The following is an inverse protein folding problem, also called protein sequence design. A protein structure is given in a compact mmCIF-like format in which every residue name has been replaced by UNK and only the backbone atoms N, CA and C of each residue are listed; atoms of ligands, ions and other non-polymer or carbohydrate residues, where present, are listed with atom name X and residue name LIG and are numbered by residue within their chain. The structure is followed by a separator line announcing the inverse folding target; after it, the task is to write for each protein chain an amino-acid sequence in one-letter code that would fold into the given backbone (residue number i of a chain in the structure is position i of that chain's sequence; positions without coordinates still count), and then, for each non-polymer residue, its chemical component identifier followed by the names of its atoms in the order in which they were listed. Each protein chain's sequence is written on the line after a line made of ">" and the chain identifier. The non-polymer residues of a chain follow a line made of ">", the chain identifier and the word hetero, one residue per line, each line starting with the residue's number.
data_IF_107355315740
#
_entry.id   IF_107355315740
#
_cell.length_a   1.000
_cell.length_b   1.000
_cell.length_c   1.000
_cell.angle_alpha   90.00
_cell.angle_beta   90.00
_cell.angle_gamma   90.00
#
_symmetry.space_group_name_H-M   'P 1'
#
loop_
_entity.id
_entity.type
_entity.pdbx_description
1 polymer ?
#
# COMPACT_ATOMS: atom_id res chain seq x y z
N UNK A 1 79.97 -29.75 -23.56
CA UNK A 1 80.70 -29.22 -22.85
C UNK A 1 80.35 -27.85 -22.49
N UNK A 2 80.59 -26.92 -21.40
CA UNK A 2 81.05 -27.52 -20.18
C UNK A 2 82.23 -26.52 -19.43
N UNK A 3 81.69 -26.23 -17.96
CA UNK A 3 82.36 -25.46 -16.99
C UNK A 3 82.46 -24.16 -17.08
N UNK A 4 82.32 -22.90 -16.12
CA UNK A 4 82.32 -23.06 -14.88
C UNK A 4 83.86 -21.65 -14.32
N UNK A 5 83.84 -21.33 -13.99
CA UNK A 5 83.98 -21.18 -12.20
C UNK A 5 84.75 -19.87 -11.90
N UNK A 6 84.24 -19.10 -10.61
CA UNK A 6 83.39 -19.34 -9.56
C UNK A 6 83.06 -18.13 -9.24
N UNK A 7 83.06 -17.12 -7.53
CA UNK A 7 83.01 -17.82 -6.11
C UNK A 7 81.45 -17.07 -5.70
N UNK A 8 81.11 -16.92 -4.03
CA UNK A 8 81.12 -18.31 -3.45
C UNK A 8 81.14 -17.88 -2.06
N UNK A 9 79.96 -17.95 -1.32
CA UNK A 9 80.47 -18.39 0.58
C UNK A 9 79.40 -17.90 1.25
N UNK A 10 79.04 -18.64 2.06
CA UNK A 10 78.39 -19.76 2.83
C UNK A 10 78.02 -19.81 4.21
N UNK A 11 76.94 -20.83 4.67
CA UNK A 11 76.21 -21.41 5.52
C UNK A 11 75.18 -21.00 6.38
N UNK A 12 74.09 -21.68 6.34
CA UNK A 12 73.49 -22.52 7.64
C UNK A 12 73.49 -21.58 8.57
N UNK A 13 72.80 -21.88 9.50
CA UNK A 13 71.39 -23.00 9.61
C UNK A 13 70.73 -22.54 11.03
N UNK A 14 69.44 -22.88 10.94
CA UNK A 14 68.42 -23.78 12.33
C UNK A 14 66.98 -23.48 12.27
N UNK A 15 66.32 -24.30 13.20
CA UNK A 15 64.64 -24.63 13.17
C UNK A 15 64.39 -25.11 14.54
N UNK A 16 63.60 -25.01 15.14
CA UNK A 16 62.63 -25.85 15.34
C UNK A 16 60.87 -25.49 15.78
N UNK A 17 59.99 -26.09 15.91
CA UNK A 17 58.59 -26.13 16.39
C UNK A 17 57.66 -25.05 16.33
N UNK A 18 56.28 -25.65 16.26
CA UNK A 18 55.30 -24.95 16.42
C UNK A 18 54.38 -24.94 17.76
N UNK A 19 53.53 -24.08 18.03
CA UNK A 19 52.25 -25.09 17.99
C UNK A 19 51.18 -23.87 17.98
N UNK A 20 49.90 -24.84 17.33
CA UNK A 20 48.55 -24.66 18.05
C UNK A 20 47.65 -23.30 17.55
N UNK A 21 46.72 -23.24 16.42
CA UNK A 21 45.75 -22.65 16.43
C UNK A 21 45.16 -21.61 17.49
N UNK A 22 44.46 -20.91 16.45
CA UNK A 22 43.10 -19.98 17.06
C UNK A 22 42.10 -19.99 16.02
N UNK A 23 40.61 -20.13 16.50
CA UNK A 23 39.47 -20.40 15.45
C UNK A 23 38.65 -19.55 14.96
N UNK A 24 38.08 -19.24 13.79
CA UNK A 24 37.24 -18.11 13.59
C UNK A 24 35.60 -18.09 14.47
N UNK A 25 35.08 -16.84 14.74
CA UNK A 25 34.01 -17.47 15.33
C UNK A 25 33.06 -17.17 14.28
N UNK A 26 32.04 -18.09 14.37
CA UNK A 26 30.95 -18.11 13.46
C UNK A 26 29.46 -18.06 14.62
N UNK A 27 28.64 -17.08 14.89
CA UNK A 27 27.64 -17.30 15.41
C UNK A 27 26.44 -18.33 15.14
N UNK A 28 26.01 -19.45 15.64
CA UNK A 28 25.12 -20.52 15.01
C UNK A 28 23.46 -20.15 16.11
N UNK A 29 22.38 -20.27 15.56
CA UNK A 29 21.25 -20.39 16.27
C UNK A 29 21.03 -21.74 17.44
N UNK A 30 20.32 -21.75 18.38
CA UNK A 30 20.32 -22.23 19.31
C UNK A 30 18.82 -22.49 18.77
N UNK A 31 18.53 -24.04 18.69
CA UNK A 31 17.13 -24.86 19.09
C UNK A 31 17.03 -25.62 20.26
N UNK A 32 15.77 -25.69 21.56
CA UNK A 32 15.67 -26.65 22.44
C UNK A 32 15.02 -27.71 22.13
N UNK A 33 15.33 -28.96 23.14
CA UNK A 33 14.77 -30.67 22.28
C UNK A 33 13.15 -30.76 23.22
N UNK A 34 12.91 -31.49 22.06
CA UNK A 34 12.11 -31.95 22.90
C UNK A 34 11.79 -33.32 24.00
N UNK A 35 10.95 -34.18 24.89
CA UNK A 35 11.56 -35.44 25.82
C UNK A 35 10.54 -35.74 26.31
N UNK A 36 9.79 -36.46 25.86
CA UNK A 36 8.62 -37.62 26.09
C UNK A 36 7.21 -37.77 27.16
N UNK A 37 6.43 -37.91 26.82
CA UNK A 37 5.11 -38.30 27.55
C UNK A 37 5.52 -38.95 28.97
N UNK A 38 4.73 -39.06 30.01
CA UNK A 38 4.29 -40.33 31.09
C UNK A 38 2.84 -39.99 31.36
N UNK A 39 2.39 -40.66 32.13
CA UNK A 39 0.68 -40.50 32.79
C UNK A 39 0.49 -40.91 34.36
N UNK A 40 -0.27 -40.38 34.57
CA UNK A 40 -1.15 -40.68 35.38
C UNK A 40 -2.09 -39.90 36.60
N UNK A 41 -3.43 -40.46 36.90
CA UNK A 41 -4.69 -38.86 37.56
C UNK A 41 -4.35 -39.70 38.65
N UNK A 42 -4.63 -38.18 39.43
CA UNK A 42 -5.20 -38.24 40.50
C UNK A 42 -5.95 -37.11 41.15
N UNK A 43 -6.84 -36.49 41.62
CA UNK A 43 -7.53 -34.93 42.08
C UNK A 43 -7.89 -35.44 43.34
N UNK A 44 -8.48 -34.22 44.31
CA UNK A 44 -8.46 -32.61 43.93
C UNK A 44 -8.36 -31.91 45.35
N UNK A 45 -7.97 -30.64 45.48
CA UNK A 45 -8.88 -29.94 46.55
C UNK A 45 -8.28 -28.46 46.45
N UNK A 46 -9.50 -27.44 46.61
CA UNK A 46 -9.85 -26.15 46.50
C UNK A 46 -9.19 -25.67 47.58
N UNK A 47 -8.56 -24.67 47.37
CA UNK A 47 -8.39 -23.52 48.25
C UNK A 47 -8.94 -21.87 47.38
N UNK A 48 -9.99 -21.23 47.89
CA UNK A 48 -10.76 -19.97 47.80
C UNK A 48 -9.93 -18.98 48.09
N UNK A 49 -9.84 -17.79 47.38
CA UNK A 49 -9.70 -16.38 47.69
C UNK A 49 -10.24 -15.59 46.86
N UNK A 50 -10.98 -14.32 47.75
CA UNK A 50 -12.07 -13.79 46.98
C UNK A 50 -12.48 -12.87 46.05
N UNK A 51 -13.73 -13.02 45.37
CA UNK A 51 -14.15 -11.70 44.54
C UNK A 51 -14.54 -10.53 45.10
N UNK A 52 -14.43 -9.70 45.08
CA UNK A 52 -14.97 -8.28 45.13
C UNK A 52 -15.94 -8.41 44.36
N UNK A 53 -17.43 -8.48 45.18
CA UNK A 53 -18.69 -7.65 44.00
C UNK A 53 -18.97 -6.13 44.54
N UNK A 54 -18.75 -5.04 43.27
CA UNK A 54 -19.43 -4.38 42.87
C UNK A 54 -20.62 -4.36 41.99
N UNK A 55 -21.81 -4.06 42.74
CA UNK A 55 -23.17 -4.35 41.89
C UNK A 55 -23.35 -3.45 40.26
N UNK A 56 -23.38 -3.54 39.09
CA UNK A 56 -23.29 -2.96 38.41
C UNK A 56 -25.22 -3.31 37.98
N UNK A 57 -26.22 -2.52 37.93
CA UNK A 57 -27.35 -3.45 37.61
C UNK A 57 -27.71 -3.16 35.88
N UNK A 58 -27.94 -4.10 35.56
CA UNK A 58 -28.64 -4.38 34.27
C UNK A 58 -29.32 -2.95 33.68
N UNK A 59 -29.06 -2.39 32.80
CA UNK A 59 -29.93 -1.24 32.07
C UNK A 59 -29.69 -1.66 30.70
N UNK A 60 -30.77 -1.47 29.36
CA UNK A 60 -30.55 -2.22 28.44
C UNK A 60 -29.53 -0.88 27.67
N UNK A 61 -28.89 -1.33 26.34
CA UNK A 61 -27.55 -1.02 25.82
C UNK A 61 -28.15 -0.92 24.45
N UNK A 62 -29.48 -0.27 24.15
CA UNK A 62 -29.37 0.06 22.88
C UNK A 62 -29.82 1.57 22.96
N UNK A 63 -28.98 2.43 22.63
CA UNK A 63 -29.52 3.78 22.16
C UNK A 63 -28.87 4.26 20.68
N UNK A 64 -28.74 4.35 20.02
CA UNK A 64 -28.02 4.91 19.27
C UNK A 64 -27.45 6.33 19.17
N UNK A 65 -25.89 6.36 19.25
CA UNK A 65 -25.76 7.75 18.85
C UNK A 65 -25.60 8.27 17.82
N UNK A 66 -26.81 8.83 17.45
CA UNK A 66 -27.03 9.18 15.94
C UNK A 66 -26.39 11.19 15.97
N UNK A 67 -25.20 11.02 15.27
CA UNK A 67 -24.55 12.23 14.80
C UNK A 67 -25.22 13.36 14.27
N UNK A 68 -26.03 13.57 14.89
CA UNK A 68 -27.15 15.11 14.85
C UNK A 68 -27.34 15.57 15.58
N UNK A 69 -27.61 16.49 15.61
CA UNK A 69 -28.07 17.51 16.54
C UNK A 69 -27.41 17.85 18.18
N UNK A 70 -26.01 17.72 17.95
CA UNK A 70 -25.33 18.72 18.94
C UNK A 70 -24.52 20.47 18.15
N UNK A 71 -25.76 20.86 17.63
CA UNK A 71 -25.09 22.45 16.89
C UNK A 71 -26.74 22.95 16.59
N UNK A 72 -27.75 22.57 18.16
CA UNK A 72 -28.60 23.62 17.99
C UNK A 72 -28.12 24.88 19.20
N UNK A 73 -28.25 25.85 18.36
CA UNK A 73 -27.54 27.69 18.93
C UNK A 73 -29.20 28.31 19.32
N UNK A 74 -29.21 28.47 20.81
CA UNK A 74 -30.24 29.11 20.66
C UNK A 74 -29.37 30.39 20.89
N UNK A 75 -29.50 31.31 19.91
CA UNK A 75 -29.37 32.88 19.54
C UNK A 75 -29.01 33.23 17.95
N UNK A 76 -29.71 34.26 17.44
CA UNK A 76 -30.25 34.47 16.42
C UNK A 76 -28.82 35.36 15.49
N UNK A 77 -27.70 35.11 16.02
CA UNK A 77 -26.50 35.29 15.31
C UNK A 77 -26.16 34.64 14.35
N UNK A 78 -25.95 35.61 12.73
CA UNK A 78 -25.59 35.12 11.60
C UNK A 78 -24.11 34.59 11.44
N UNK A 79 -24.02 33.18 12.19
CA UNK A 79 -22.47 32.52 12.20
C UNK A 79 -21.93 32.16 11.22
N UNK A 80 -21.01 32.89 11.28
CA UNK A 80 -20.04 32.99 10.20
C UNK A 80 -19.44 31.64 9.02
N UNK A 81 -19.63 30.77 8.39
CA UNK A 81 -19.09 29.45 7.81
C UNK A 81 -17.82 29.82 7.77
N UNK A 82 -16.61 30.37 8.69
CA UNK A 82 -14.98 30.55 8.80
C UNK A 82 -15.41 31.47 9.65
N UNK A 83 -14.02 31.04 10.81
CA UNK A 83 -13.86 31.91 11.94
C UNK A 83 -12.50 31.67 11.95
N UNK A 84 -11.52 33.17 12.27
CA UNK A 84 -10.04 32.87 12.86
C UNK A 84 -9.43 33.54 11.88
N UNK A 85 -8.04 33.71 11.33
CA UNK A 85 -7.36 33.85 10.60
C UNK A 85 -7.90 33.76 9.06
N UNK A 86 -7.83 34.36 7.71
CA UNK A 86 -8.53 34.01 6.55
C UNK A 86 -7.82 33.20 6.16
N UNK A 87 -8.18 32.16 5.52
CA UNK A 87 -7.78 30.81 4.77
C UNK A 87 -6.50 30.85 3.91
N UNK A 88 -6.98 31.76 2.78
CA UNK A 88 -5.71 32.75 1.81
C UNK A 88 -4.70 33.26 2.52
N UNK A 89 -4.79 34.00 3.77
CA UNK A 89 -3.56 34.43 4.53
C UNK A 89 -2.86 33.25 5.43
N UNK A 90 -3.46 32.15 5.57
CA UNK A 90 -2.96 31.21 6.00
C UNK A 90 -1.35 30.68 4.99
N UNK A 91 -2.60 30.14 4.00
CA UNK A 91 -2.00 29.45 2.67
C UNK A 91 -0.98 30.27 1.68
N UNK A 92 -0.95 31.41 1.64
CA UNK A 92 -0.14 32.25 1.30
C UNK A 92 0.87 32.68 1.63
N UNK A 93 1.49 31.69 2.83
CA UNK A 93 2.43 32.30 3.28
C UNK A 93 3.25 30.88 3.68
N UNK A 94 2.36 29.96 3.46
CA UNK A 94 2.90 28.52 3.18
C UNK A 94 2.93 27.79 1.79
N UNK A 95 2.35 28.47 1.00
CA UNK A 95 2.34 28.48 -0.54
C UNK A 95 3.41 29.81 -0.84
N UNK A 96 4.37 29.99 0.18
CA UNK A 96 6.01 30.32 -0.92
C UNK A 96 6.13 29.17 -1.70
N UNK A 97 6.44 29.40 -3.45
CA UNK A 97 6.51 27.94 -3.69
C UNK A 97 7.92 27.74 -3.28
N UNK A 98 8.06 26.49 -2.86
CA UNK A 98 9.23 25.20 -2.44
C UNK A 98 9.52 24.89 -3.99
N UNK A 99 10.96 25.81 -3.70
CA UNK A 99 11.14 25.91 -4.84
C UNK A 99 11.96 24.35 -5.47
N UNK A 100 12.18 24.88 -7.04
CA UNK A 100 12.89 23.01 -6.59
C UNK A 100 14.48 22.74 -6.63
N UNK A 101 15.50 23.25 -5.46
CA UNK A 101 16.00 22.94 -4.55
C UNK A 101 15.21 22.20 -3.11
N UNK A 102 14.05 22.92 -2.77
CA UNK A 102 13.40 21.24 -1.93
C UNK A 102 13.35 20.23 -2.22
N UNK A 103 12.82 19.87 -3.91
CA UNK A 103 13.00 19.18 -4.82
C UNK A 103 14.53 18.05 -4.95
N UNK A 104 15.15 18.73 -5.23
CA UNK A 104 16.82 18.43 -5.40
C UNK A 104 17.22 17.89 -4.32
N UNK A 105 16.57 18.32 -2.86
CA UNK A 105 17.14 17.74 -2.11
C UNK A 105 16.08 16.57 -1.22
N UNK A 106 15.15 15.98 -2.37
CA UNK A 106 14.32 14.93 -2.33
C UNK A 106 15.26 13.50 -3.75
N UNK A 107 15.23 14.50 -4.35
CA UNK A 107 16.07 13.83 -5.42
C UNK A 107 17.34 13.02 -5.34
N UNK A 108 18.01 14.29 -4.28
CA UNK A 108 19.70 13.76 -3.69
C UNK A 108 19.68 13.07 -2.44
N UNK A 109 18.72 12.97 -1.63
CA UNK A 109 18.48 11.99 -0.17
C UNK A 109 18.88 10.58 -0.85
N UNK A 110 19.92 10.24 -0.08
CA UNK A 110 20.32 8.40 -0.41
C UNK A 110 19.90 7.61 -0.15
N UNK A 111 18.16 8.05 0.93
CA UNK A 111 17.09 7.22 1.28
C UNK A 111 15.92 7.24 0.42
N UNK A 112 16.15 8.12 -1.37
CA UNK A 112 14.87 8.12 -1.51
C UNK A 112 15.51 7.06 -3.13
N UNK A 113 14.28 6.41 -3.48
CA UNK A 113 14.34 5.74 -4.60
C UNK A 113 13.71 5.32 -5.60
N UNK A 114 14.37 6.28 -6.54
CA UNK A 114 13.53 6.53 -7.99
C UNK A 114 13.42 5.28 -8.74
N UNK A 115 11.90 4.84 -8.77
CA UNK A 115 11.36 3.61 -9.82
C UNK A 115 11.72 3.60 -11.19
N UNK A 116 11.53 5.05 -11.39
CA UNK A 116 12.34 5.31 -12.83
C UNK A 116 13.60 5.38 -13.15
N UNK A 117 13.58 4.65 -14.35
CA UNK A 117 15.23 4.72 -14.98
C UNK A 117 15.80 5.76 -15.97
N UNK A 118 16.93 6.29 -15.91
CA UNK A 118 17.39 7.09 -16.82
C UNK A 118 17.14 6.08 -18.05
N UNK A 119 16.96 7.37 -19.06
CA UNK A 119 16.97 7.41 -20.45
C UNK A 119 18.15 6.01 -20.92
N UNK A 120 18.96 6.10 -20.96
CA UNK A 120 20.29 5.26 -21.41
C UNK A 120 19.99 3.81 -20.74
N UNK A 121 19.65 3.59 -19.76
CA UNK A 121 19.58 1.78 -19.42
C UNK A 121 18.98 1.13 -20.43
N UNK A 122 19.79 -0.25 -20.83
CA UNK A 122 18.75 -1.42 -21.14
C UNK A 122 17.29 -1.09 -20.57
N UNK A 123 16.76 -1.66 -21.11
CA UNK A 123 15.34 -1.99 -21.26
C UNK A 123 15.02 -3.71 -20.22
N UNK A 124 15.97 -4.03 -20.07
CA UNK A 124 15.95 -5.24 -19.32
C UNK A 124 15.53 -5.13 -17.80
N UNK A 125 14.85 -6.02 -17.12
CA UNK A 125 13.90 -6.20 -16.62
C UNK A 125 15.14 -6.93 -14.73
N UNK A 126 14.96 -5.80 -13.59
CA UNK A 126 15.75 -6.38 -13.04
C UNK A 126 15.51 -7.26 -11.96
N UNK A 127 15.22 -8.59 -11.47
CA UNK A 127 14.57 -9.29 -10.46
C UNK A 127 15.05 -8.70 -8.98
N UNK A 128 13.99 -9.32 -8.22
CA UNK A 128 13.91 -9.11 -6.64
C UNK A 128 13.82 -10.22 -5.95
N UNK A 129 13.81 -11.03 -5.08
CA UNK A 129 13.41 -11.72 -4.63
C UNK A 129 13.54 -12.23 -3.23
N UNK A 130 13.64 -11.01 -2.26
CA UNK A 130 14.54 -11.05 -1.35
C UNK A 130 13.24 -10.13 -0.04
N UNK A 131 13.47 -10.03 0.80
CA UNK A 131 12.99 -9.91 2.08
C UNK A 131 12.14 -8.34 2.05
N UNK A 132 13.44 -7.60 1.39
CA UNK A 132 13.32 -6.25 1.23
C UNK A 132 13.22 -5.47 -0.01
N UNK A 133 11.90 -6.43 -0.83
CA UNK A 133 11.72 -5.84 -1.81
C UNK A 133 10.19 -6.26 -2.42
N UNK A 134 9.36 -5.87 -3.09
CA UNK A 134 7.68 -6.55 -3.44
C UNK A 134 8.15 -7.67 -4.45
N UNK A 135 7.36 -9.19 -3.84
CA UNK A 135 7.48 -10.29 -4.63
C UNK A 135 6.80 -9.55 -5.50
N UNK A 136 7.78 -9.99 -7.33
CA UNK A 136 6.54 -9.38 -8.32
C UNK A 136 5.99 -10.31 -8.82
N UNK A 137 4.74 -10.55 -9.65
CA UNK A 137 3.90 -11.54 -10.31
C UNK A 137 4.88 -12.15 -11.47
N UNK A 138 5.75 -11.05 -11.56
CA UNK A 138 6.93 -11.48 -13.06
C UNK A 138 8.51 -12.46 -12.82
N UNK A 139 8.39 -12.35 -11.55
CA UNK A 139 9.69 -12.90 -10.71
C UNK A 139 9.50 -14.63 -11.45
N UNK A 140 10.84 -14.72 -12.19
CA UNK A 140 10.96 -16.29 -12.08
C UNK A 140 11.16 -16.88 -11.19
N UNK A 141 10.87 -16.62 -9.93
CA UNK A 141 10.92 -17.20 -8.70
C UNK A 141 9.56 -17.31 -8.16
N UNK A 142 8.65 -16.75 -8.53
CA UNK A 142 7.24 -16.88 -8.37
C UNK A 142 6.96 -18.54 -8.86
N UNK A 143 6.33 -19.23 -8.27
CA UNK A 143 5.86 -21.06 -8.31
C UNK A 143 4.51 -20.85 -8.31
N UNK A 144 3.62 -21.99 -8.73
CA UNK A 144 2.20 -22.33 -8.92
C UNK A 144 2.41 -23.45 -8.34
N UNK A 145 1.41 -23.71 -7.28
CA UNK A 145 0.94 -25.11 -6.50
C UNK A 145 1.79 -26.32 -6.96
N UNK A 146 1.91 -26.80 -8.44
CA UNK A 146 2.47 -27.36 -9.17
C UNK A 146 3.83 -27.09 -9.63
N UNK A 147 4.34 -26.31 -8.66
CA UNK A 147 6.06 -25.78 -8.87
C UNK A 147 6.28 -25.31 -10.09
N UNK A 148 6.12 -24.93 -10.95
CA UNK A 148 6.09 -24.21 -12.60
C UNK A 148 5.86 -22.97 -12.27
N UNK A 149 7.03 -21.89 -13.02
CA UNK A 149 6.18 -20.27 -13.31
C UNK A 149 4.87 -20.08 -13.19
N UNK A 150 4.91 -19.38 -12.69
CA UNK A 150 3.25 -18.68 -12.57
C UNK A 150 3.27 -17.81 -13.37
N UNK A 151 4.70 -16.99 -14.04
CA UNK A 151 3.95 -16.05 -14.96
C UNK A 151 3.70 -15.96 -16.23
N UNK A 152 4.39 -17.16 -17.06
CA UNK A 152 3.58 -17.82 -18.62
C UNK A 152 2.24 -18.19 -18.18
N UNK A 153 1.97 -18.72 -17.43
CA UNK A 153 0.50 -19.05 -17.28
C UNK A 153 -0.18 -17.36 -16.98
N UNK A 154 0.06 -16.73 -16.12
CA UNK A 154 -0.64 -15.68 -15.84
C UNK A 154 -0.70 -14.84 -17.35
N UNK A 155 0.58 -14.65 -17.83
CA UNK A 155 0.42 -14.33 -18.90
C UNK A 155 -0.44 -14.88 -20.39
N UNK A 156 -0.39 -15.75 -20.44
CA UNK A 156 -1.52 -16.60 -21.08
C UNK A 156 -2.71 -16.10 -21.23
N UNK A 157 -3.07 -16.41 -19.71
CA UNK A 157 -4.49 -16.23 -19.07
C UNK A 157 -5.26 -14.32 -19.47
N UNK A 158 -4.29 -13.63 -18.89
CA UNK A 158 -4.62 -12.25 -19.19
C UNK A 158 -4.41 -11.62 -21.24
N UNK A 159 -3.47 -12.33 -21.77
CA UNK A 159 -3.36 -12.44 -22.73
C UNK A 159 -4.98 -12.83 -23.68
N UNK A 160 -5.21 -13.97 -23.46
CA UNK A 160 -6.67 -14.54 -23.51
C UNK A 160 -7.68 -13.45 -22.99
N UNK A 161 -7.70 -13.25 -21.73
CA UNK A 161 -8.84 -12.21 -21.91
C UNK A 161 -8.73 -11.24 -22.60
N UNK A 162 -7.69 -10.64 -23.08
CA UNK A 162 -7.51 -9.13 -23.32
C UNK A 162 -7.86 -9.86 -25.00
N UNK A 163 -7.65 -10.68 -25.92
CA UNK A 163 -8.46 -11.15 -27.31
C UNK A 163 -9.86 -11.49 -27.09
N UNK A 164 -10.43 -11.85 -26.34
CA UNK A 164 -11.90 -11.94 -25.92
C UNK A 164 -12.29 -10.57 -26.09
N UNK A 165 -11.74 -9.50 -25.38
CA UNK A 165 -12.44 -8.12 -25.31
C UNK A 165 -12.53 -7.76 -26.67
N UNK A 166 -10.77 -7.72 -26.98
CA UNK A 166 -10.87 -7.28 -28.75
C UNK A 166 -11.71 -7.54 -30.01
N UNK A 167 -12.36 -9.11 -29.45
CA UNK A 167 -13.17 -9.75 -30.55
C UNK A 167 -14.29 -9.74 -30.08
N UNK A 168 -14.68 -8.92 -29.01
CA UNK A 168 -16.16 -8.59 -28.64
C UNK A 168 -16.75 -10.01 -28.09
N UNK A 169 -15.94 -10.83 -27.48
CA UNK A 169 -16.32 -12.14 -26.80
C UNK A 169 -16.71 -12.73 -25.50
N UNK A 170 -16.05 -11.37 -24.86
CA UNK A 170 -15.60 -11.47 -23.68
C UNK A 170 -17.22 -10.94 -22.33
N UNK A 171 -16.85 -12.39 -21.72
CA UNK A 171 -18.21 -11.95 -20.68
C UNK A 171 -17.65 -12.08 -19.49
N UNK A 172 -18.77 -11.55 -18.09
CA UNK A 172 -18.08 -11.39 -16.97
C UNK A 172 -17.70 -12.55 -16.10
N UNK A 173 -18.04 -13.82 -16.49
CA UNK A 173 -17.51 -15.18 -16.65
C UNK A 173 -16.39 -15.62 -16.59
N UNK A 174 -15.74 -15.30 -17.88
CA UNK A 174 -14.52 -14.87 -18.34
C UNK A 174 -13.03 -14.16 -17.27
N UNK A 175 -13.84 -12.63 -16.83
CA UNK A 175 -13.25 -12.15 -16.52
C UNK A 175 -12.56 -12.85 -15.04
N UNK A 176 -14.26 -13.47 -14.02
CA UNK A 176 -14.06 -13.96 -12.91
C UNK A 176 -12.93 -15.69 -13.31
N UNK A 177 -13.39 -16.29 -14.12
CA UNK A 177 -12.51 -17.49 -14.50
C UNK A 177 -10.62 -17.35 -14.50
N UNK A 178 -10.11 -16.11 -15.23
CA UNK A 178 -8.92 -15.70 -15.43
C UNK A 178 -8.40 -15.08 -13.83
N UNK A 179 -8.97 -14.42 -13.31
CA UNK A 179 -8.41 -14.01 -11.94
C UNK A 179 -8.64 -15.52 -10.76
N UNK A 180 -9.57 -16.43 -11.11
CA UNK A 180 -9.44 -17.50 -10.70
C UNK A 180 -8.35 -18.49 -10.71
N UNK A 181 -8.40 -18.86 -11.98
CA UNK A 181 -6.64 -19.61 -12.48
C UNK A 181 -5.91 -19.10 -12.43
N UNK A 182 -6.00 -17.63 -12.45
CA UNK A 182 -4.09 -16.42 -12.20
C UNK A 182 -4.05 -17.17 -10.95
N UNK A 183 -4.94 -16.56 -9.82
CA UNK A 183 -4.27 -16.96 -8.34
C UNK A 183 -4.56 -18.55 -7.75
N UNK A 184 -5.17 -19.39 -8.44
CA UNK A 184 -5.76 -20.62 -8.10
C UNK A 184 -6.61 -20.75 -6.94
N UNK A 185 -7.34 -19.45 -6.64
CA UNK A 185 -8.35 -19.27 -5.36
C UNK A 185 -9.47 -19.29 -5.90
N UNK A 186 -10.83 -19.51 -5.60
CA UNK A 186 -12.11 -19.15 -5.70
C UNK A 186 -12.23 -17.82 -5.26
N UNK A 187 -13.20 -16.92 -5.80
CA UNK A 187 -12.91 -15.81 -4.79
C UNK A 187 -15.11 -15.31 -5.34
N UNK A 188 -15.47 -14.78 -3.94
CA UNK A 188 -16.91 -14.00 -4.30
C UNK A 188 -16.81 -12.62 -4.78
N UNK A 189 -17.36 -12.85 -6.24
CA UNK A 189 -17.10 -11.63 -6.58
C UNK A 189 -18.65 -10.32 -6.81
N UNK A 190 -19.79 -10.84 -5.74
CA UNK A 190 -20.78 -9.93 -6.38
C UNK A 190 -20.37 -8.73 -5.92
N UNK A 191 -19.63 -7.58 -5.57
CA UNK A 191 -19.53 -6.47 -6.21
C UNK A 191 -19.28 -6.03 -7.47
N UNK A 192 -17.95 -6.34 -7.68
CA UNK A 192 -17.92 -6.60 -9.27
C UNK A 192 -18.89 -6.57 -10.23
N UNK A 193 -19.30 -7.69 -9.88
CA UNK A 193 -20.77 -8.72 -10.70
C UNK A 193 -21.86 -7.76 -10.83
N UNK A 194 -21.86 -7.19 -9.66
CA UNK A 194 -23.60 -5.82 -9.36
C UNK A 194 -22.73 -4.64 -9.94
N UNK A 195 -21.42 -4.33 -9.55
CA UNK A 195 -21.31 -3.04 -10.03
C UNK A 195 -21.39 -3.05 -11.92
N UNK A 196 -21.11 -4.35 -12.07
CA UNK A 196 -21.26 -4.15 -14.45
C UNK A 196 -22.31 -4.72 -14.51
N UNK A 197 -23.29 -5.30 -14.01
CA UNK A 197 -24.25 -5.40 -14.46
C UNK A 197 -26.37 -5.00 -14.29
N UNK A 198 -25.70 -4.58 -12.49
CA UNK A 198 -26.63 -3.89 -12.11
C UNK A 198 -26.99 -2.34 -11.74
N UNK A 199 -25.82 -1.79 -11.90
CA UNK A 199 -25.12 -0.28 -11.71
C UNK A 199 -24.86 0.30 -12.68
N UNK A 200 -23.66 -0.50 -13.36
CA UNK A 200 -23.72 -0.10 -15.17
C UNK A 200 -24.69 0.32 -16.08
N UNK A 201 -24.68 1.74 -16.72
CA UNK A 201 -25.48 1.52 -18.11
C UNK A 201 -25.00 0.45 -19.23
N UNK A 202 -25.64 0.17 -20.34
CA UNK A 202 -25.16 -0.43 -20.96
C UNK A 202 -23.90 -0.11 -21.64
N UNK A 203 -23.65 1.50 -21.76
CA UNK A 203 -22.58 1.70 -22.82
C UNK A 203 -21.42 1.94 -21.41
N UNK A 204 -21.87 2.17 -20.49
CA UNK A 204 -20.82 1.83 -19.50
C UNK A 204 -19.94 0.51 -19.13
N UNK A 205 -20.90 -0.35 -19.17
CA UNK A 205 -20.71 -1.86 -19.29
C UNK A 205 -20.11 -2.34 -20.41
N UNK A 206 -20.11 -1.77 -21.83
CA UNK A 206 -19.76 -1.63 -23.03
C UNK A 206 -18.42 -1.73 -22.92
N UNK A 207 -18.08 -0.32 -22.84
CA UNK A 207 -16.99 0.65 -22.29
C UNK A 207 -15.98 -0.17 -21.44
N UNK A 208 -16.38 -0.70 -20.11
CA UNK A 208 -15.70 -1.62 -19.57
C UNK A 208 -15.25 -2.87 -19.92
N UNK A 209 -16.24 -3.52 -20.63
CA UNK A 209 -15.93 -4.59 -21.14
C UNK A 209 -14.56 -4.90 -22.06
N UNK A 210 -15.21 -3.77 -23.34
CA UNK A 210 -14.57 -4.06 -24.74
C UNK A 210 -13.61 -2.65 -24.47
N UNK A 211 -13.06 -1.83 -23.38
CA UNK A 211 -11.94 -0.90 -23.89
C UNK A 211 -11.47 -0.92 -22.36
N UNK A 212 -11.67 -0.52 -21.01
CA UNK A 212 -11.03 -0.43 -20.38
C UNK A 212 -10.44 -2.09 -19.74
N UNK A 213 -11.07 -2.86 -19.84
CA UNK A 213 -10.47 -4.62 -19.59
C UNK A 213 -9.10 -4.62 -20.22
N UNK A 214 -9.65 -4.46 -21.15
CA UNK A 214 -8.33 -4.92 -22.07
C UNK A 214 -6.77 -4.15 -21.93
N UNK A 215 -7.09 -2.68 -21.55
CA UNK A 215 -6.19 -1.93 -21.30
C UNK A 215 -5.45 -2.12 -19.77
N UNK A 216 -6.77 -3.19 -19.02
CA UNK A 216 -6.19 -3.06 -17.45
C UNK A 216 -5.26 -4.39 -17.79
N UNK A 217 -5.70 -5.26 -18.83
CA UNK A 217 -4.83 -6.83 -19.02
C UNK A 217 -3.39 -6.01 -19.43
N UNK A 218 -3.26 -5.35 -20.39
CA UNK A 218 -1.97 -4.77 -21.07
C UNK A 218 -1.14 -3.80 -20.48
N UNK A 219 -1.71 -3.14 -19.21
CA UNK A 219 -0.96 -2.55 -18.08
C UNK A 219 -0.27 -4.09 -16.91
N UNK A 220 -1.14 -5.13 -16.74
CA UNK A 220 -0.68 -5.92 -15.95
C UNK A 220 0.50 -6.81 -17.19
N UNK A 221 0.14 -6.92 -17.92
CA UNK A 221 0.50 -7.81 -19.33
C UNK A 221 2.69 -7.42 -19.57
N UNK A 222 2.53 -6.10 -19.14
CA UNK A 222 3.48 -5.20 -19.28
C UNK A 222 4.57 -4.87 -18.18
N UNK A 223 4.29 -5.32 -16.95
CA UNK A 223 4.90 -5.28 -15.47
C UNK A 223 6.01 -4.92 -15.29
N UNK A 224 6.92 -6.16 -16.15
CA UNK A 224 7.98 -6.05 -16.22
C UNK A 224 8.98 -5.07 -16.95
N UNK A 225 8.04 -4.51 -17.88
CA UNK A 225 8.65 -3.53 -18.66
C UNK A 225 8.52 -2.16 -18.69
N UNK A 226 7.30 -1.70 -17.65
CA UNK A 226 7.38 -0.83 -16.92
C UNK A 226 7.93 -0.45 -15.46
N UNK A 227 7.70 -1.55 -14.70
CA UNK A 227 8.49 -1.97 -13.46
C UNK A 227 9.73 -2.51 -13.25
N UNK A 228 10.62 -2.28 -14.37
CA UNK A 228 11.77 -2.41 -14.42
C UNK A 228 12.82 -3.06 -13.48
N UNK A 229 12.15 -2.42 -12.35
CA UNK A 229 12.65 -3.76 -10.93
C UNK A 229 11.80 -3.62 -9.92
N UNK A 230 11.55 -4.83 -8.74
CA UNK A 230 10.20 -4.27 -7.61
C UNK A 230 10.81 -3.34 -6.92
N UNK A 231 9.49 -2.91 -6.58
CA UNK A 231 9.52 -1.59 -5.45
C UNK A 231 10.30 -2.04 -3.99
N UNK A 232 10.78 -1.03 -3.45
CA UNK A 232 11.13 -1.85 -2.00
C UNK A 232 10.15 -1.67 -1.24
N UNK A 233 9.88 -2.34 0.08
CA UNK A 233 9.52 -2.20 0.89
C UNK A 233 10.04 -1.28 2.03
N UNK A 234 9.22 -0.17 2.50
CA UNK A 234 9.05 0.23 3.46
C UNK A 234 9.05 0.01 4.81
N UNK A 235 9.28 -0.55 5.60
CA UNK A 235 9.77 -1.22 7.00
C UNK A 235 9.35 -0.49 8.07
N UNK A 236 9.16 -1.07 8.77
CA UNK A 236 9.09 -0.18 10.44
C UNK A 236 10.58 0.15 10.86
N UNK A 237 10.22 1.35 11.57
CA UNK A 237 11.34 2.28 11.23
C UNK A 237 12.79 3.00 10.64
N UNK A 238 11.96 2.86 9.31
CA UNK A 238 12.85 3.31 8.09
C UNK A 238 12.07 4.70 7.37
N UNK A 239 12.94 5.46 7.73
CA UNK A 239 12.88 7.01 7.36
C UNK A 239 13.52 6.46 5.47
N UNK A 240 12.07 6.20 4.41
CA UNK A 240 12.71 6.16 2.86
C UNK A 240 11.61 6.61 1.89
N UNK A 241 12.08 6.97 1.05
CA UNK A 241 10.99 7.15 0.06
C UNK A 241 11.26 6.42 -1.44
N UNK A 242 9.62 6.18 -1.83
CA UNK A 242 9.65 5.45 -2.96
C UNK A 242 8.99 6.32 -3.98
N UNK A 243 9.94 6.79 -5.00
CA UNK A 243 8.99 7.67 -6.43
C UNK A 243 9.10 6.87 -7.65
N UNK A 244 7.69 6.46 -7.90
CA UNK A 244 7.24 6.43 -9.18
C UNK A 244 5.96 6.78 -10.04
N UNK A 245 6.19 6.70 -11.82
CA UNK A 245 5.43 7.60 -12.18
C UNK A 245 4.16 7.09 -12.21
N UNK A 246 3.17 8.21 -12.36
CA UNK A 246 1.38 7.34 -12.75
C UNK A 246 1.33 6.30 -12.86
N UNK A 247 1.83 5.89 -14.70
CA UNK A 247 2.09 4.60 -15.05
C UNK A 247 2.55 3.67 -14.56
N UNK A 248 3.55 3.39 -13.78
CA UNK A 248 3.95 2.66 -12.44
C UNK A 248 3.47 2.46 -12.25
N UNK A 249 2.84 2.96 -10.83
CA UNK A 249 1.85 2.90 -9.84
C UNK A 249 0.44 2.15 -10.92
N UNK A 250 -0.18 2.92 -12.30
CA UNK A 250 -1.08 1.81 -12.98
C UNK A 250 -0.84 0.49 -13.27
N UNK A 251 0.15 0.16 -13.58
CA UNK A 251 0.69 -1.39 -13.68
C UNK A 251 0.60 -2.32 -12.52
N UNK A 252 0.84 -1.89 -11.36
CA UNK A 252 0.73 -2.29 -9.98
C UNK A 252 -0.44 -2.43 -9.95
N UNK A 253 -0.92 -1.67 -10.09
CA UNK A 253 -2.46 -1.28 -9.53
C UNK A 253 -3.80 -2.51 -10.71
N UNK A 254 -2.91 -2.45 -11.61
CA UNK A 254 -3.78 -3.50 -12.27
C UNK A 254 -3.28 -4.93 -12.20
N UNK A 255 -2.17 -5.16 -11.49
CA UNK A 255 -1.93 -6.31 -11.03
C UNK A 255 -2.75 -7.13 -9.55
N UNK A 256 -2.67 -5.61 -8.84
CA UNK A 256 -3.86 -5.86 -7.63
C UNK A 256 -5.14 -6.36 -8.11
N UNK A 257 -5.59 -5.69 -8.70
CA UNK A 257 -7.23 -6.02 -9.69
C UNK A 257 -6.89 -7.30 -10.20
N UNK A 258 -5.84 -8.04 -10.98
CA UNK A 258 -5.94 -8.89 -11.13
C UNK A 258 -5.72 -9.93 -9.96
N UNK A 259 -5.34 -9.31 -8.31
CA UNK A 259 -4.92 -9.95 -7.04
C UNK A 259 -3.71 -10.84 -7.66
N UNK A 260 -2.37 -10.79 -8.57
CA UNK A 260 -1.35 -11.40 -8.53
C UNK A 260 0.13 -10.91 -7.77
N UNK A 261 -0.60 -10.13 -6.67
CA UNK A 261 0.71 -10.19 -5.83
C UNK A 261 1.05 -11.34 -4.85
N UNK A 262 1.48 -12.34 -4.66
CA UNK A 262 1.83 -13.98 -4.16
C UNK A 262 2.14 -13.25 -2.39
N UNK A 263 1.13 -14.18 -2.02
CA UNK A 263 1.45 -14.19 -0.47
C UNK A 263 0.83 -12.70 0.31
N UNK A 264 0.29 -12.26 -0.42
CA UNK A 264 -0.85 -11.12 -0.06
C UNK A 264 -2.09 -11.20 -0.07
N UNK A 265 -2.46 -12.39 -0.50
CA UNK A 265 -4.25 -12.37 -0.27
C UNK A 265 -4.27 -13.20 1.19
N UNK A 266 -5.68 -13.19 2.11
CA UNK A 266 -6.07 -13.81 2.87
C UNK A 266 -5.68 -15.48 2.89
N UNK A 267 -5.73 -16.14 1.79
CA UNK A 267 -5.61 -17.70 1.32
C UNK A 267 -4.21 -18.05 1.27
N UNK A 268 -3.63 -16.60 0.85
CA UNK A 268 -1.96 -17.53 0.86
C UNK A 268 -0.86 -17.03 1.60
N UNK A 269 -1.88 -16.15 2.42
CA UNK A 269 -0.56 -14.98 3.25
C UNK A 269 0.37 -15.82 4.55
N UNK A 270 1.72 -15.63 3.96
CA UNK A 270 2.79 -15.79 4.97
C UNK A 270 3.17 -14.75 5.80
N UNK A 271 3.79 -15.29 6.78
CA UNK A 271 3.98 -14.19 8.03
C UNK A 271 4.65 -13.45 7.73
N UNK A 272 6.39 -14.02 6.38
CA UNK A 272 6.60 -12.25 5.92
C UNK A 272 5.70 -10.92 5.79
N UNK A 273 4.64 -11.09 5.60
CA UNK A 273 3.50 -10.12 5.33
C UNK A 273 2.19 -10.04 6.36
N UNK A 274 2.74 -10.28 7.29
CA UNK A 274 1.63 -10.24 8.33
C UNK A 274 1.65 -8.82 8.60
N UNK A 275 2.29 -7.88 8.99
CA UNK A 275 2.55 -6.64 9.25
C UNK A 275 2.10 -5.62 8.26
N UNK A 276 1.75 -6.37 6.97
CA UNK A 276 1.53 -5.61 5.72
C UNK A 276 0.12 -5.45 5.29
N UNK A 277 -0.58 -4.40 4.98
CA UNK A 277 -1.94 -4.64 4.17
C UNK A 277 -2.06 -5.93 3.30
N UNK A 278 -3.01 -5.50 3.09
CA UNK A 278 -3.94 -6.93 1.39
C UNK A 278 -3.42 -5.83 0.28
N UNK A 279 -3.32 -5.86 -0.57
CA UNK A 279 -3.03 -4.61 -1.80
C UNK A 279 -4.04 -5.44 -2.55
N UNK A 280 -4.19 -6.82 -2.65
CA UNK A 280 -4.88 -7.81 -3.84
C UNK A 280 -6.49 -7.16 -3.61
N UNK A 281 -7.22 -6.99 -5.11
CA UNK A 281 -8.72 -5.82 -4.57
C UNK A 281 -9.65 -7.63 -4.18
N UNK A 282 -9.08 -9.02 -3.99
CA UNK A 282 -9.72 -9.69 -3.39
C UNK A 282 -10.82 -9.50 -2.01
N UNK A 283 -10.61 -8.85 -1.81
CA UNK A 283 -11.89 -8.26 -0.65
C UNK A 283 -12.51 -7.51 -1.31
N UNK A 284 -12.50 -6.36 -1.59
CA UNK A 284 -13.32 -5.38 -2.70
C UNK A 284 -14.81 -5.85 -2.99
N UNK A 285 -14.25 -6.89 -3.89
CA UNK A 285 -14.99 -8.09 -4.68
C UNK A 285 -16.24 -8.83 -4.11
N UNK A 286 -16.14 -9.19 -2.88
CA UNK A 286 -16.55 -9.83 -2.07
C UNK A 286 -18.38 -9.14 -1.80
N UNK A 287 -19.21 -10.04 -1.05
CA UNK A 287 -20.11 -9.59 -0.42
C UNK A 287 -21.47 -8.67 -0.76
N UNK A 288 -21.22 -8.23 -2.38
CA UNK A 288 -22.29 -7.47 -3.36
C UNK A 288 -22.58 -6.34 -2.41
N UNK A 289 -21.86 -4.82 -1.29
CA UNK A 289 -22.06 -3.98 -0.59
C UNK A 289 -22.19 -2.86 -1.54
N UNK A 290 -23.50 -2.36 -1.59
CA UNK A 290 -23.34 -0.67 -2.23
C UNK A 290 -22.30 -0.17 -1.88
N UNK A 291 -21.25 -0.12 -1.05
CA UNK A 291 -20.39 0.85 -0.07
C UNK A 291 -19.09 0.48 -1.33
N UNK A 292 -18.75 -1.11 -1.33
CA UNK A 292 -17.86 -1.86 -2.02
C UNK A 292 -17.74 -1.51 -3.71
N UNK A 293 -19.26 -1.70 -3.96
CA UNK A 293 -19.67 -1.44 -5.33
C UNK A 293 -19.43 0.07 -5.73
N UNK A 294 -19.78 1.21 -4.98
CA UNK A 294 -19.21 2.40 -5.25
C UNK A 294 -17.63 3.00 -5.14
N UNK A 295 -16.85 2.64 -3.54
CA UNK A 295 -15.55 2.15 -4.16
C UNK A 295 -14.95 1.59 -5.57
N UNK A 296 -15.14 0.51 -5.50
CA UNK A 296 -15.02 -0.06 -7.40
C UNK A 296 -15.37 1.05 -8.61
N UNK A 297 -16.21 1.21 -8.36
CA UNK A 297 -16.46 2.64 -9.54
C UNK A 297 -15.85 3.76 -9.39
N UNK A 298 -15.24 4.24 -8.76
CA UNK A 298 -14.06 5.43 -8.34
C UNK A 298 -12.55 4.64 -8.84
N UNK A 299 -12.28 3.40 -8.90
CA UNK A 299 -11.58 2.57 -8.84
C UNK A 299 -11.07 2.15 -10.53
N UNK A 300 -12.40 2.08 -10.90
CA UNK A 300 -12.56 1.91 -12.60
C UNK A 300 -12.49 2.71 -13.59
N UNK A 301 -13.03 3.83 -12.87
CA UNK A 301 -13.37 5.02 -13.33
C UNK A 301 -12.01 5.91 -13.33
N UNK A 302 -10.95 5.63 -12.74
CA UNK A 302 -9.54 5.56 -12.51
C UNK A 302 -8.68 5.55 -13.62
N UNK A 303 -9.21 3.48 -13.73
CA UNK A 303 -8.75 3.19 -14.86
C UNK A 303 -9.45 3.82 -16.20
N UNK A 304 -10.37 3.85 -15.95
CA UNK A 304 -10.84 4.74 -17.61
C UNK A 304 -10.26 6.06 -18.03
N UNK A 305 -9.75 6.75 -17.12
CA UNK A 305 -9.26 7.82 -17.56
C UNK A 305 -7.87 7.55 -17.82
N UNK A 306 -6.84 6.96 -17.23
CA UNK A 306 -5.44 6.52 -17.79
C UNK A 306 -5.15 5.71 -18.68
N UNK A 307 -6.36 5.18 -19.05
CA UNK A 307 -6.17 4.46 -20.33
C UNK A 307 -6.56 4.89 -21.38
N UNK A 308 -7.72 6.09 -21.16
CA UNK A 308 -8.10 7.26 -22.47
C UNK A 308 -6.68 8.07 -22.13
N UNK A 309 -5.90 8.89 -21.29
CA UNK A 309 -4.77 9.48 -21.43
C UNK A 309 -3.55 9.19 -20.31
N UNK A 310 -3.25 8.16 -20.26
CA UNK A 310 -2.43 8.12 -19.43
C UNK A 310 -1.30 9.53 -19.19
N UNK A 311 -1.23 9.69 -17.27
CA UNK A 311 -0.72 10.36 -17.60
C UNK A 311 0.32 10.61 -17.07
N UNK A 312 1.44 11.79 -16.97
CA UNK A 312 2.93 11.93 -17.06
C UNK A 312 3.77 12.32 -15.76
N UNK A 313 2.82 12.43 -14.40
CA UNK A 313 3.59 12.83 -13.35
C UNK A 313 3.99 11.64 -12.18
N UNK A 314 4.38 12.19 -11.55
CA UNK A 314 5.03 10.91 -10.58
C UNK A 314 4.14 11.14 -8.97
N UNK A 315 4.17 9.91 -8.15
CA UNK A 315 3.95 9.90 -6.94
C UNK A 315 5.11 9.56 -6.07
N UNK A 316 5.02 9.56 -5.17
CA UNK A 316 5.58 9.72 -3.86
C UNK A 316 5.28 9.19 -2.61
N UNK A 317 5.67 7.75 -2.66
CA UNK A 317 5.24 6.95 -0.99
C UNK A 317 6.62 7.50 0.02
N UNK A 318 6.57 8.14 1.29
CA UNK A 318 7.30 8.38 2.16
C UNK A 318 7.24 7.72 3.33
N UNK A 319 7.66 6.98 3.84
CA UNK A 319 8.01 6.76 5.09
C UNK A 319 9.21 7.53 5.97
N UNK A 320 8.16 8.04 7.15
CA UNK A 320 8.94 8.98 8.36
C UNK A 320 9.28 8.25 9.79
N UNK A 321 9.73 8.18 10.25
CA UNK A 321 9.98 7.28 11.61
C UNK A 321 11.11 8.57 12.33
N UNK A 322 10.11 9.16 13.50
CA UNK A 322 10.95 10.46 14.02
C UNK A 322 11.72 9.61 15.66
N UNK A 323 13.05 9.70 15.24
CA UNK A 323 13.67 9.04 16.56
C UNK A 323 13.03 10.22 17.68
N UNK A 324 12.97 9.58 18.93
CA UNK A 324 12.49 10.04 20.32
C UNK A 324 13.28 11.25 20.59
N UNK A 325 14.82 10.61 20.73
CA UNK A 325 15.54 11.96 20.58
C UNK A 325 14.73 13.25 20.37
N UNK A 326 13.95 13.52 19.16
CA UNK A 326 13.95 14.86 18.49
C UNK A 326 12.27 15.05 19.09
N UNK A 327 11.26 14.26 19.66
CA UNK A 327 10.20 14.23 20.82
C UNK A 327 10.37 15.80 21.43
N UNK A 328 9.72 16.59 21.17
CA UNK A 328 9.37 17.78 21.92
C UNK A 328 9.15 17.36 23.43
N UNK A 329 9.95 18.04 24.44
CA UNK A 329 9.25 18.27 25.84
C UNK A 329 8.38 19.48 26.18
N UNK A 330 7.18 18.51 26.09
CA UNK A 330 5.93 19.61 25.57
C UNK A 330 5.27 20.22 26.98
N UNK A 331 6.26 19.81 28.34
CA UNK A 331 6.07 20.86 29.45
C UNK A 331 7.20 21.60 29.61
N UNK A 332 7.91 22.22 28.81
CA UNK A 332 9.13 23.12 28.49
C UNK A 332 8.85 23.56 27.43
N UNK A 333 7.73 23.54 26.64
CA UNK A 333 7.58 24.34 25.57
C UNK A 333 7.41 25.63 25.38
N UNK A 334 8.18 26.64 25.18
CA UNK A 334 8.12 27.91 24.54
C UNK A 334 7.24 28.69 23.23
N UNK A 335 6.69 27.41 22.52
CA UNK A 335 6.52 27.93 21.11
C UNK A 335 5.14 28.19 21.42
N UNK A 336 4.90 29.14 21.12
CA UNK A 336 3.45 30.18 20.79
C UNK A 336 2.66 29.35 19.56
N UNK A 337 1.50 29.20 19.80
CA UNK A 337 0.54 28.86 18.64
C UNK A 337 0.49 29.64 17.74
N UNK A 338 -0.07 28.61 16.46
CA UNK A 338 -0.13 29.99 15.42
C UNK A 338 -1.29 29.65 15.18
N UNK A 339 -1.28 30.65 13.29
CA UNK A 339 -2.06 31.02 13.03
C UNK A 339 -3.84 30.06 12.73
N UNK A 340 -5.14 30.28 13.12
CA UNK A 340 -5.86 28.86 13.05
C UNK A 340 -7.30 29.74 11.87
N UNK A 341 -7.55 28.90 11.45
CA UNK A 341 -8.78 28.96 10.50
C UNK A 341 -9.47 27.96 11.28
N UNK A 342 -11.11 27.92 11.12
CA UNK A 342 -11.41 26.79 11.45
C UNK A 342 -13.17 27.17 10.74
N UNK A 343 -13.96 26.17 10.17
CA UNK A 343 -14.72 26.03 8.75
C UNK A 343 -15.45 24.89 9.21
N UNK A 344 -16.93 25.41 8.77
CA UNK A 344 -17.92 24.01 8.57
C UNK A 344 -17.92 23.89 7.21
N UNK A 345 -17.80 24.52 6.01
CA UNK A 345 -18.23 24.46 4.36
C UNK A 345 -17.02 24.09 3.78
N UNK A 346 -15.78 23.49 4.17
CA UNK A 346 -14.62 22.41 3.70
C UNK A 346 -14.98 21.44 3.93
N UNK A 347 -14.23 20.60 2.85
CA UNK A 347 -13.52 19.38 3.16
C UNK A 347 -11.56 19.65 3.06
N UNK A 348 -10.96 18.26 3.55
CA UNK A 348 -9.67 18.54 3.64
C UNK A 348 -9.40 18.02 1.85
N UNK A 349 -9.75 17.43 1.36
CA UNK A 349 -9.76 16.98 0.02
C UNK A 349 -10.06 18.09 -0.75
N UNK A 350 -10.80 18.60 -0.45
CA UNK A 350 -11.42 20.52 -1.41
C UNK A 350 -10.31 21.45 -0.92
N UNK A 351 -9.14 21.32 -0.30
CA UNK A 351 -8.38 22.45 0.34
C UNK A 351 -6.66 22.04 -0.16
N UNK A 352 -6.60 22.37 -1.86
CA UNK A 352 -5.25 22.58 -2.33
C UNK A 352 -4.26 23.04 -1.08
N UNK A 353 -3.29 23.00 -2.26
CA UNK A 353 -1.78 23.76 -1.31
C UNK A 353 -1.48 23.09 0.06
N UNK A 354 -2.64 22.85 1.05
CA UNK A 354 -2.50 22.31 2.43
C UNK A 354 -1.33 20.90 2.09
N UNK A 355 -0.65 20.98 3.45
CA UNK A 355 -0.34 19.28 3.78
C UNK A 355 -1.66 18.58 4.69
N UNK A 356 -2.56 17.94 3.92
CA UNK A 356 -4.03 17.61 3.80
C UNK A 356 -3.89 16.03 4.64
N UNK A 357 -4.25 15.87 6.00
CA UNK A 357 -4.35 15.04 7.17
C UNK A 357 -5.20 13.78 6.36
N UNK A 358 -4.33 12.71 6.95
CA UNK A 358 -5.57 11.47 6.44
C UNK A 358 -5.45 10.72 8.08
N UNK A 359 -6.86 10.28 7.98
CA UNK A 359 -7.37 10.07 9.44
C UNK A 359 -7.38 8.60 9.42
N UNK A 360 -5.76 8.34 9.36
CA UNK A 360 -5.35 7.04 8.67
C UNK A 360 -5.21 5.27 10.06
N UNK A 361 -5.44 4.34 9.55
CA UNK A 361 -5.09 2.54 10.56
C UNK A 361 -3.98 3.37 9.93
N UNK A 362 -3.28 2.31 11.34
CA UNK A 362 -1.71 1.74 11.21
C UNK A 362 -1.66 1.33 10.04
N UNK A 363 -2.62 0.32 9.53
CA UNK A 363 -2.14 -0.30 8.34
C UNK A 363 -3.05 1.00 7.66
N UNK A 364 -1.88 1.61 6.76
CA UNK A 364 -1.99 2.49 5.24
C UNK A 364 -3.18 2.34 5.04
N UNK A 365 -4.86 2.76 4.83
CA UNK A 365 -5.84 2.83 3.71
C UNK A 365 -6.36 1.64 4.30
N UNK A 366 -6.36 1.51 6.01
CA UNK A 366 -7.75 0.43 6.30
C UNK A 366 -8.00 -0.13 5.66
N UNK A 367 -9.56 0.26 6.08
CA UNK A 367 -10.71 -0.86 5.44
C UNK A 367 -10.76 -0.56 3.71
N UNK A 368 -10.25 -0.31 3.09
CA UNK A 368 -10.45 0.67 1.80
C UNK A 368 -10.51 -0.53 0.73
N UNK A 369 -9.99 -1.81 1.00
CA UNK A 369 -9.98 -3.01 -0.02
C UNK A 369 -11.26 -4.09 0.72
N UNK A 370 -11.82 -3.62 1.73
CA UNK A 370 -12.60 -4.61 2.66
C UNK A 370 -14.03 -3.03 2.69
N UNK A 371 -14.39 -3.48 3.58
CA UNK A 371 -15.63 -2.96 4.17
C UNK A 371 -15.81 -1.44 4.71
N UNK A 372 -14.61 -0.58 4.97
CA UNK A 372 -14.22 0.70 5.63
C UNK A 372 -14.55 1.92 4.46
N UNK A 373 -15.43 2.53 5.17
CA UNK A 373 -15.85 3.76 3.80
C UNK A 373 -15.80 5.23 4.38
N UNK A 374 -14.54 5.32 5.61
CA UNK A 374 -14.18 6.49 6.30
C UNK A 374 -13.84 7.47 5.72
N UNK A 375 -12.86 8.54 6.26
CA UNK A 375 -12.48 9.54 5.14
C UNK A 375 -11.00 8.91 5.08
N UNK A 376 -10.37 7.98 5.33
CA UNK A 376 -9.03 7.44 4.73
C UNK A 376 -9.96 6.62 3.60
N UNK A 377 -10.58 5.47 3.43
CA UNK A 377 -11.10 4.66 3.01
C UNK A 377 -11.68 5.22 1.13
N UNK A 378 -12.11 6.75 1.91
CA UNK A 378 -13.13 7.14 0.79
C UNK A 378 -11.81 8.06 -0.19
N UNK A 379 -10.79 8.67 0.93
CA UNK A 379 -10.17 9.69 0.12
C UNK A 379 -9.07 8.44 -0.82
N UNK A 380 -8.93 7.24 -0.56
CA UNK A 380 -7.94 6.07 -1.19
C UNK A 380 -8.73 5.64 -2.20
N UNK A 381 -10.30 5.70 -2.28
CA UNK A 381 -11.09 5.35 -3.40
C UNK A 381 -11.06 6.24 -4.41
N UNK A 382 -11.10 8.10 -4.39
CA UNK A 382 -11.06 9.10 -5.30
C UNK A 382 -9.76 9.29 -5.85
N UNK A 383 -8.79 8.52 -5.22
CA UNK A 383 -7.45 9.12 -5.18
C UNK A 383 -6.73 7.33 -5.44
N UNK A 384 -7.13 6.44 -6.35
CA UNK A 384 -6.53 5.27 -6.19
C UNK A 384 -5.21 4.77 -6.35
N UNK A 385 -4.55 5.74 -6.78
CA UNK A 385 -2.70 6.34 -7.08
C UNK A 385 -2.37 5.75 -5.30
N UNK A 386 -2.87 6.43 -4.13
CA UNK A 386 -2.59 6.09 -2.59
C UNK A 386 -2.91 4.34 -2.25
N UNK A 387 -3.42 3.43 -3.38
CA UNK A 387 -3.44 1.96 -2.86
C UNK A 387 -2.23 1.92 -2.94
N UNK A 388 -1.21 2.26 -3.71
CA UNK A 388 0.22 1.72 -3.83
C UNK A 388 0.77 1.52 -2.99
N UNK A 389 0.79 2.48 -1.66
CA UNK A 389 0.79 2.61 -0.58
C UNK A 389 0.74 0.95 0.13
N UNK A 390 -0.31 0.76 0.03
CA UNK A 390 -0.67 -0.99 0.66
C UNK A 390 0.14 -2.14 -0.06
N UNK A 391 0.91 -2.13 -0.93
CA UNK A 391 1.69 -2.87 -1.43
C UNK A 391 2.63 -2.82 -0.56
N UNK A 392 3.67 -1.68 -0.68
CA UNK A 392 4.64 -1.06 -0.12
C UNK A 392 5.00 -0.77 1.39
N UNK A 393 4.32 -0.10 2.00
CA UNK A 393 4.54 0.12 3.49
C UNK A 393 3.81 -1.15 4.58
N UNK A 394 4.70 -1.23 5.82
CA UNK A 394 4.69 -2.28 7.08
C UNK A 394 3.45 -1.32 7.63
N UNK A 395 2.61 -1.96 8.90
CA UNK A 395 2.21 -1.11 9.31
C UNK A 395 2.89 0.21 10.29
N UNK A 396 2.39 0.90 10.68
CA UNK A 396 3.25 2.18 11.36
C UNK A 396 3.22 2.24 12.98
N UNK A 397 4.46 2.19 13.97
CA UNK A 397 4.67 2.65 15.06
C UNK A 397 4.20 4.25 15.69
N UNK A 398 3.91 3.62 17.02
CA UNK A 398 3.65 5.66 17.47
C UNK A 398 4.11 6.66 17.41
N UNK A 399 5.51 6.18 16.66
CA UNK A 399 6.91 7.25 16.21
C UNK A 399 7.32 7.44 14.94
N UNK A 400 5.75 7.13 13.42
CA UNK A 400 6.17 6.62 12.55
C UNK A 400 4.98 7.65 11.85
N UNK A 401 4.90 7.94 10.52
CA UNK A 401 4.27 8.74 9.50
C UNK A 401 4.62 8.42 7.78
N UNK A 402 3.05 8.34 7.21
CA UNK A 402 3.48 7.72 5.63
C UNK A 402 2.91 9.04 5.31
N UNK A 403 4.07 9.60 3.97
CA UNK A 403 3.42 11.00 3.33
C UNK A 403 3.20 10.19 1.97
N UNK A 404 1.85 10.30 1.08
CA UNK A 404 1.49 10.44 -0.15
C UNK A 404 1.52 11.80 -0.55
N UNK A 405 2.64 11.71 -2.03
CA UNK A 405 2.67 12.92 -2.96
C UNK A 405 2.76 12.50 -4.00
N UNK A 406 1.68 14.02 -4.86
CA UNK A 406 1.57 13.99 -6.36
C UNK A 406 0.15 12.93 -6.90
N UNK A 407 -0.42 11.95 -5.83
CA UNK A 407 -1.72 11.56 -6.58
C UNK A 407 -2.33 12.40 -6.69
N UNK A 408 -2.58 12.04 -7.57
CA UNK A 408 -4.20 12.79 -8.56
C UNK A 408 -5.60 12.34 -7.99
N UNK A 409 -6.75 13.24 -7.71
CA UNK A 409 -8.08 12.78 -7.68
C UNK A 409 -8.84 12.80 -8.76
N UNK A 410 -9.67 11.52 -8.91
CA UNK A 410 -10.19 11.03 -10.34
C UNK A 410 -11.19 11.43 -10.22
N UNK A 411 -11.98 11.13 -8.99
CA UNK A 411 -13.83 11.03 -8.85
C UNK A 411 -14.05 11.87 -7.57
N UNK A 412 -15.06 12.98 -8.11
CA UNK A 412 -16.39 13.33 -7.33
C UNK A 412 -17.09 12.05 -6.37
N UNK A 413 -17.56 12.69 -5.27
CA UNK A 413 -18.35 11.83 -4.47
C UNK A 413 -19.10 12.61 -3.50
N UNK A 414 -20.49 11.84 -2.96
CA UNK A 414 -21.44 12.39 -1.93
C UNK A 414 -21.66 11.57 -0.77
N UNK A 415 -21.84 11.86 -0.11
CA UNK A 415 -22.57 11.02 0.92
C UNK A 415 -20.78 10.63 2.02
N UNK A 416 -20.97 9.17 3.13
CA UNK A 416 -20.13 9.13 3.80
C UNK A 416 -20.72 7.97 4.72
N UNK A 417 -19.34 6.39 4.37
CA UNK A 417 -19.59 5.40 5.17
C UNK A 417 -20.98 4.87 4.90
N UNK A 418 -21.81 4.23 5.09
CA UNK A 418 -22.99 3.37 4.49
C UNK A 418 -23.78 4.00 3.03
N UNK A 419 -23.44 5.66 2.99
CA UNK A 419 -24.39 6.42 2.22
C UNK A 419 -22.89 7.01 0.68
N UNK A 420 -22.26 6.71 1.44
CA UNK A 420 -21.02 7.08 0.02
C UNK A 420 -21.79 6.19 -1.32
N UNK A 421 -21.29 7.39 -2.52
CA UNK A 421 -21.38 7.50 -3.79
C UNK A 421 -20.49 8.13 -4.78
N UNK A 422 -20.29 7.71 -5.76
CA UNK A 422 -19.65 7.97 -6.64
C UNK A 422 -20.26 9.12 -7.34
N UNK A 423 -19.87 10.47 -7.49
CA UNK A 423 -20.56 11.51 -8.02
C UNK A 423 -20.14 11.81 -9.09
N UNK A 424 -19.46 11.45 -9.89
CA UNK A 424 -18.90 11.47 -11.31
C UNK A 424 -17.54 11.55 -11.53
N UNK A 425 -16.72 12.04 -12.67
CA UNK A 425 -15.78 12.43 -13.01
C UNK A 425 -15.18 13.67 -11.66
N UNK A 426 -13.74 13.93 -11.53
CA UNK A 426 -13.07 14.67 -11.35
C UNK A 426 -11.65 15.17 -11.82
N UNK A 427 -11.75 16.65 -12.26
CA UNK A 427 -10.44 17.14 -12.60
C UNK A 427 -9.59 17.76 -11.87
N UNK A 428 -8.48 17.24 -11.33
CA UNK A 428 -7.58 18.00 -10.73
C UNK A 428 -6.96 18.89 -11.41
N UNK A 429 -7.22 19.97 -11.12
CA UNK A 429 -6.10 21.26 -11.77
C UNK A 429 -5.23 21.34 -10.75
N UNK A 430 -4.57 20.78 -10.24
CA UNK A 430 -3.32 21.11 -9.08
C UNK A 430 -2.52 21.12 -9.99
N UNK A 431 -1.19 22.17 -9.74
CA UNK A 431 0.10 21.86 -10.52
C UNK A 431 0.98 21.12 -10.76
#
# INVERSE_FOLDING_TARGET
>A
MGCASSTSDDKHQSSPKSPRNYRRRSYAARHSPHRRRSSRNRSPLERRSPRLKKSIRNGPLDQDIQVHDVFINEDGMNDSLSKGVSFDNIINRFLQPRNFEDMEDIINDKNSIFMIKPINDENNYVDRWDDDHVRMPCSPSYMTRNKHRAWPKIQHLLFQLKEKCENNRVTFKDLKITIEQCTEHNYDMKSLERLINDIYSNEERISFMLKILPNICSLALNIDRICIRPPPLLRIESNRSVTMSQKQAASLLACAFFCLFPYRSDQDKTSEYENFPNPNFNRLYQSGSLVKVQKLRCILHYFQRITEKMPNGVITVRRFALNRHYFPLWNESNVHLGDMNLTTNKKIEDVHGALQLDFANKYIGGGVLGSGCVQEEIRFSICPEMLVSLLVCEMMEKNECIFLIGCERYSSYKGYASSFEYAGDYKDDTP
#
